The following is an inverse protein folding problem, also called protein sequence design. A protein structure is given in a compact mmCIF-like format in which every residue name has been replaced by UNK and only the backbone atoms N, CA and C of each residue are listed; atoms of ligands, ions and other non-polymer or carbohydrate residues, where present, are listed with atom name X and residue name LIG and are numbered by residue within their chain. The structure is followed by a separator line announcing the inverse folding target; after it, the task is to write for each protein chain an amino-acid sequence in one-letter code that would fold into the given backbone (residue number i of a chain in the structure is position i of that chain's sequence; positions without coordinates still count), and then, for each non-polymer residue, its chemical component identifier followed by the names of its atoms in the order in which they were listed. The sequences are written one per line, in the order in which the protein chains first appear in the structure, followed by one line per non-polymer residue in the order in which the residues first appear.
data_IF_228355133503
#
_entry.id   IF_228355133503
#
_cell.length_a   1.000
_cell.length_b   1.000
_cell.length_c   1.000
_cell.angle_alpha   90.00
_cell.angle_beta   90.00
_cell.angle_gamma   90.00
#
_symmetry.space_group_name_H-M   'P 1'
#
loop_
_entity.id
_entity.type
_entity.pdbx_description
1 polymer ?
#
# COMPACT_ATOMS: atom_id res chain seq x y z
N UNK A 1 5.03 -21.20 -7.23
CA UNK A 1 4.73 -20.73 -7.93
C UNK A 1 5.06 -19.06 -7.86
N UNK A 2 5.66 -18.07 -8.43
CA UNK A 2 6.24 -16.88 -8.32
C UNK A 2 4.15 -15.93 -8.01
N UNK A 3 4.16 -15.01 -7.51
CA UNK A 3 2.39 -14.81 -7.35
C UNK A 3 2.37 -13.75 -8.73
N UNK A 4 1.46 -13.73 -9.57
CA UNK A 4 1.06 -12.97 -10.40
C UNK A 4 1.63 -11.66 -10.66
N UNK A 5 1.90 -10.98 -9.82
CA UNK A 5 2.48 -9.73 -9.68
C UNK A 5 3.63 -9.30 -10.54
N UNK A 6 4.62 -10.35 -11.14
CA UNK A 6 5.65 -10.98 -11.90
C UNK A 6 5.45 -10.25 -12.97
N UNK A 7 4.13 -10.51 -13.83
CA UNK A 7 4.13 -10.48 -15.08
C UNK A 7 2.94 -8.77 -15.57
N UNK A 8 3.19 -8.46 -14.55
CA UNK A 8 2.41 -6.65 -14.89
C UNK A 8 3.22 -5.98 -15.56
N UNK A 9 3.24 -5.25 -16.97
CA UNK A 9 3.92 -4.63 -17.32
C UNK A 9 4.50 -2.94 -16.32
N UNK A 10 3.48 -2.40 -16.06
CA UNK A 10 3.03 -1.39 -15.94
C UNK A 10 3.95 -1.23 -14.35
N UNK A 11 3.53 -2.37 -13.44
CA UNK A 11 4.72 -2.54 -11.88
C UNK A 11 6.06 -3.39 -12.51
N UNK A 12 6.29 -3.48 -13.39
CA UNK A 12 7.76 -4.01 -13.70
C UNK A 12 8.44 -2.30 -14.30
N UNK A 13 8.12 -1.66 -14.65
CA UNK A 13 8.53 -0.27 -14.99
C UNK A 13 8.51 0.48 -13.99
N UNK A 14 7.42 0.76 -13.19
CA UNK A 14 7.52 1.62 -11.81
C UNK A 14 8.50 1.23 -10.99
N UNK A 15 8.70 -0.50 -10.91
CA UNK A 15 9.62 -0.61 -9.93
C UNK A 15 11.10 -0.42 -10.65
N UNK A 16 11.31 -0.62 -11.62
CA UNK A 16 12.74 -0.47 -12.17
C UNK A 16 13.29 0.80 -12.57
N UNK A 17 11.68 1.98 -12.43
CA UNK A 17 12.25 3.50 -12.07
C UNK A 17 12.12 3.79 -10.63
N UNK A 18 11.93 2.99 -9.69
CA UNK A 18 12.04 3.42 -8.30
C UNK A 18 13.86 2.64 -7.96
N UNK A 19 14.51 1.50 -8.60
CA UNK A 19 14.59 0.74 -8.10
C UNK A 19 16.34 1.94 -8.65
N UNK A 20 17.49 1.77 -7.96
CA UNK A 20 18.63 2.26 -7.55
C UNK A 20 18.68 3.57 -7.16
N UNK A 21 18.82 4.69 -6.91
CA UNK A 21 18.62 5.84 -6.55
C UNK A 21 17.82 6.81 -6.38
N UNK A 22 16.51 6.14 -7.72
CA UNK A 22 15.35 7.18 -7.69
C UNK A 22 14.00 7.27 -6.74
N UNK A 23 13.84 5.78 -5.80
CA UNK A 23 13.02 6.31 -4.70
C UNK A 23 13.72 6.97 -3.51
N UNK A 24 14.89 6.67 -3.15
CA UNK A 24 15.85 7.54 -2.30
C UNK A 24 15.90 8.83 -2.65
N UNK A 25 16.09 9.44 -3.99
CA UNK A 25 15.64 10.97 -4.40
C UNK A 25 14.64 11.35 -3.99
N UNK A 26 13.57 10.91 -4.31
CA UNK A 26 12.14 11.48 -3.90
C UNK A 26 12.13 11.54 -2.75
N UNK A 27 12.47 10.44 -2.04
CA UNK A 27 12.19 10.25 -0.44
C UNK A 27 13.05 11.65 0.23
N UNK A 28 14.27 11.55 -0.14
CA UNK A 28 15.28 12.74 0.01
C UNK A 28 14.36 13.92 -0.53
N UNK A 29 13.61 14.39 -1.41
CA UNK A 29 12.91 15.74 -1.16
C UNK A 29 12.04 15.72 -0.55
N UNK A 30 10.80 14.87 -0.25
CA UNK A 30 9.89 14.76 0.45
C UNK A 30 10.42 14.97 1.63
N UNK A 31 11.08 14.33 2.34
CA UNK A 31 11.55 14.47 3.82
C UNK A 31 12.45 15.72 3.85
N UNK A 32 12.92 17.04 2.84
CA UNK A 32 13.37 18.23 2.98
C UNK A 32 12.01 18.97 3.30
N UNK A 33 11.13 18.92 2.58
CA UNK A 33 9.56 19.43 2.29
C UNK A 33 9.44 20.06 1.25
N UNK A 34 10.63 19.78 -0.01
CA UNK A 34 9.72 20.37 -1.32
C UNK A 34 10.88 19.09 -2.51
N UNK A 35 9.60 19.00 -3.07
CA UNK A 35 10.01 17.91 -4.27
C UNK A 35 10.89 18.85 -5.30
N UNK A 36 12.06 18.39 -5.81
CA UNK A 36 12.64 18.84 -6.96
C UNK A 36 12.86 18.33 -8.17
N UNK A 37 12.52 17.50 -8.56
CA UNK A 37 12.58 16.31 -9.22
C UNK A 37 11.36 15.71 -10.81
N UNK A 38 11.85 14.81 -10.76
CA UNK A 38 10.77 14.00 -11.99
C UNK A 38 10.42 13.06 -11.56
N UNK A 39 10.14 12.80 -10.80
CA UNK A 39 9.75 11.52 -10.32
C UNK A 39 7.97 10.88 -10.24
N UNK A 40 7.36 12.25 -9.85
CA UNK A 40 6.11 12.10 -9.35
C UNK A 40 5.02 10.85 -10.08
N UNK A 41 5.01 9.81 -11.47
CA UNK A 41 4.86 9.38 -12.14
C UNK A 41 4.76 7.71 -11.36
N UNK A 42 5.62 7.73 -11.08
CA UNK A 42 6.38 6.46 -10.44
C UNK A 42 6.31 5.98 -8.86
N UNK A 43 5.92 7.22 -8.33
CA UNK A 43 5.87 7.24 -6.31
C UNK A 43 4.51 7.55 -6.52
N UNK A 44 3.63 8.34 -6.98
CA UNK A 44 2.14 8.51 -6.84
C UNK A 44 1.66 8.40 -8.46
N UNK A 45 1.23 7.06 -8.98
CA UNK A 45 1.25 6.63 -10.00
C UNK A 45 -0.32 7.39 -10.06
N UNK A 46 -1.16 7.89 -10.90
CA UNK A 46 -2.78 8.39 -11.12
C UNK A 46 -3.05 7.01 -12.42
N UNK A 47 -4.39 6.73 -12.56
CA UNK A 47 -4.92 6.17 -13.68
C UNK A 47 -4.90 6.55 -14.74
N UNK A 48 -4.95 5.63 -15.66
CA UNK A 48 -4.69 6.26 -17.03
C UNK A 48 -5.97 6.78 -17.27
N UNK A 49 -7.53 5.97 -16.77
CA UNK A 49 -8.81 7.34 -17.65
C UNK A 49 -9.15 8.38 -16.72
N UNK A 50 -8.14 8.49 -15.89
CA UNK A 50 -7.99 9.80 -14.79
C UNK A 50 -7.46 11.23 -15.57
N UNK A 51 -6.15 10.63 -16.30
CA UNK A 51 -5.06 12.00 -16.11
C UNK A 51 -4.30 11.62 -17.54
N UNK A 52 -4.43 11.80 -18.56
CA UNK A 52 -3.45 11.70 -19.38
C UNK A 52 -1.81 12.63 -18.94
N UNK A 53 -1.09 11.94 -19.28
CA UNK A 53 0.35 11.99 -18.57
C UNK A 53 1.63 11.97 -19.56
N UNK A 54 2.57 12.79 -19.13
CA UNK A 54 3.59 12.63 -20.38
C UNK A 54 4.65 11.79 -20.18
N UNK A 55 4.30 10.38 -19.33
CA UNK A 55 4.77 9.48 -18.77
C UNK A 55 4.38 8.25 -18.75
N UNK A 56 2.95 7.87 -19.69
CA UNK A 56 2.04 6.66 -19.88
C UNK A 56 2.49 5.31 -19.42
N UNK A 57 3.82 5.21 -19.39
CA UNK A 57 4.22 3.72 -19.15
C UNK A 57 4.09 3.68 -17.30
N UNK A 58 3.75 4.32 -16.73
CA UNK A 58 3.68 4.31 -15.21
C UNK A 58 2.26 4.44 -14.79
N UNK A 59 1.36 4.57 -15.68
CA UNK A 59 -0.31 4.82 -15.17
C UNK A 59 -0.19 3.89 -15.08
N UNK A 60 -1.31 3.61 -14.08
CA UNK A 60 -2.00 2.48 -13.97
C UNK A 60 -2.98 2.33 -14.77
N UNK A 61 -3.65 0.96 -15.34
CA UNK A 61 -4.64 1.15 -16.86
C UNK A 61 -5.82 -0.06 -16.18
N UNK A 62 -6.12 -0.20 -14.72
CA UNK A 62 -7.28 -0.54 -13.97
C UNK A 62 -7.19 -1.15 -12.83
N UNK A 63 -8.29 -1.31 -12.30
CA UNK A 63 -8.53 -1.67 -10.97
C UNK A 63 -7.63 -2.77 -10.88
N UNK A 64 -7.00 -4.07 -11.47
CA UNK A 64 -6.33 -5.02 -11.31
C UNK A 64 -5.34 -4.28 -11.27
N UNK A 65 -4.51 -3.52 -11.60
CA UNK A 65 -2.82 -2.86 -12.00
C UNK A 65 -3.08 -2.07 -10.62
N UNK A 66 -3.78 -1.31 -9.87
CA UNK A 66 -3.92 -0.64 -8.12
C UNK A 66 -3.65 -2.17 -7.46
N UNK A 67 -4.39 -3.28 -6.93
CA UNK A 67 -4.95 -4.50 -6.65
C UNK A 67 -3.42 -4.66 -6.50
N UNK A 68 -2.55 -5.07 -7.75
CA UNK A 68 -1.27 -5.26 -8.15
C UNK A 68 -0.72 -4.93 -7.28
N UNK A 69 -0.59 -3.51 -7.36
CA UNK A 69 0.30 -2.50 -7.20
C UNK A 69 0.53 -2.79 -5.40
N UNK A 70 -0.63 -2.59 -4.90
CA UNK A 70 -0.96 -2.46 -3.70
C UNK A 70 -0.58 -3.78 -2.89
N UNK A 71 -0.42 -5.03 -3.63
CA UNK A 71 -0.17 -6.61 -3.30
C UNK A 71 1.38 -6.77 -3.20
N UNK A 72 1.81 -5.45 -3.71
CA UNK A 72 3.76 -5.66 -3.71
C UNK A 72 3.76 -5.22 -2.49
N UNK A 73 4.72 -5.58 -2.14
CA UNK A 73 5.47 -5.55 -0.95
C UNK A 73 6.51 -4.24 -0.68
N UNK A 74 7.31 -4.31 -1.69
CA UNK A 74 7.96 -3.25 -2.23
C UNK A 74 7.24 -1.86 -2.45
N UNK A 75 6.58 -2.13 -3.78
CA UNK A 75 6.04 -0.95 -3.99
C UNK A 75 4.86 -0.48 -2.91
N UNK A 76 3.91 -1.34 -2.27
CA UNK A 76 3.37 -0.55 -0.95
C UNK A 76 4.09 0.38 0.04
N UNK A 77 5.69 -0.74 0.60
CA UNK A 77 6.01 -0.01 1.35
C UNK A 77 6.77 0.88 1.33
N UNK A 78 7.16 1.63 -0.10
CA UNK A 78 7.69 2.88 -0.77
C UNK A 78 6.67 3.98 -0.74
N UNK A 79 5.39 3.16 -0.96
CA UNK A 79 4.25 4.22 -1.15
C UNK A 79 3.88 4.51 0.35
N UNK A 80 3.54 3.90 0.89
CA UNK A 80 3.33 3.95 2.61
C UNK A 80 4.45 5.31 2.83
N UNK A 81 5.82 4.54 3.05
CA UNK A 81 6.76 5.81 3.95
C UNK A 81 7.03 7.16 3.22
N UNK A 82 6.38 7.33 1.74
CA UNK A 82 7.00 8.46 1.39
C UNK A 82 5.62 9.60 1.73
N UNK A 83 4.32 8.58 1.65
CA UNK A 83 3.14 9.34 1.83
C UNK A 83 3.18 9.69 3.19
N UNK A 84 3.66 8.94 4.09
CA UNK A 84 3.71 9.32 6.09
C UNK A 84 4.96 10.53 5.75
N UNK A 85 6.14 11.04 5.48
CA UNK A 85 7.02 11.89 5.26
C UNK A 85 6.22 13.02 4.25
N UNK A 86 5.12 12.78 3.50
CA UNK A 86 4.38 13.60 2.90
C UNK A 86 3.79 14.49 4.23
N UNK A 87 2.56 13.57 4.70
CA UNK A 87 1.74 13.69 5.82
C UNK A 87 2.65 14.52 6.95
N UNK A 88 3.46 13.94 7.37
CA UNK A 88 4.05 14.69 8.70
C UNK A 88 4.62 16.54 8.23
N UNK A 89 4.76 16.92 6.90
CA UNK A 89 4.72 18.20 6.11
C UNK A 89 3.28 19.15 6.36
N UNK A 90 2.70 18.47 5.52
CA UNK A 90 0.90 18.85 5.34
C UNK A 90 0.12 18.90 6.93
N UNK A 91 0.73 18.17 8.22
CA UNK A 91 0.44 18.29 9.39
C UNK A 91 0.76 19.80 10.25
N UNK A 92 1.98 20.33 9.47
CA UNK A 92 2.61 21.08 9.96
C UNK A 92 2.37 22.15 9.45
N UNK A 93 0.93 22.16 8.22
CA UNK A 93 1.07 23.46 7.72
C UNK A 93 1.66 23.83 6.65
N UNK A 94 2.20 23.08 5.89
CA UNK A 94 2.92 23.29 4.85
C UNK A 94 2.62 23.64 3.86
N UNK A 95 2.07 24.29 2.92
CA UNK A 95 1.32 24.18 1.68
C UNK A 95 1.76 23.34 0.83
N UNK A 96 0.78 22.50 0.36
CA UNK A 96 0.94 21.35 -0.61
C UNK A 96 1.74 22.04 -1.91
N UNK A 97 1.40 23.06 -2.15
CA UNK A 97 2.19 23.56 -3.62
C UNK A 97 3.92 23.77 -3.71
N UNK A 98 4.18 24.41 -2.17
CA UNK A 98 5.53 24.24 -1.60
C UNK A 98 6.46 22.60 -1.31
N UNK A 99 5.44 21.98 -1.16
CA UNK A 99 5.96 20.60 -1.14
C UNK A 99 5.83 19.69 -2.28
N UNK A 100 5.04 19.85 -2.85
CA UNK A 100 4.42 19.09 -4.56
C UNK A 100 5.20 19.95 -5.21
N UNK A 101 5.62 21.14 -5.23
CA UNK A 101 6.69 22.18 -6.74
C UNK A 101 5.83 22.52 -7.34
N UNK A 102 4.39 22.25 -7.80
CA UNK A 102 3.14 22.48 -8.88
C UNK A 102 1.72 22.02 -8.71
N UNK A 103 0.67 23.10 -8.87
CA UNK A 103 -0.37 22.57 -8.77
C UNK A 103 -0.81 21.15 -9.12
N UNK A 104 -0.56 20.74 -10.78
CA UNK A 104 -0.54 19.62 -11.50
C UNK A 104 0.31 18.40 -10.44
N UNK A 105 1.10 18.19 -9.92
CA UNK A 105 1.89 17.33 -8.67
C UNK A 105 0.97 17.48 -7.47
N UNK A 106 0.28 18.19 -6.79
CA UNK A 106 -0.65 18.30 -5.52
C UNK A 106 -2.15 17.34 -6.14
N UNK A 107 -2.71 17.91 -7.43
CA UNK A 107 -3.53 16.92 -8.16
C UNK A 107 -3.42 15.44 -8.16
N UNK A 108 -1.97 15.06 -8.63
CA UNK A 108 -1.49 13.74 -8.49
C UNK A 108 -1.61 12.84 -7.27
N UNK A 109 -1.30 13.95 -6.40
CA UNK A 109 -0.86 13.12 -4.81
C UNK A 109 -2.46 12.88 -4.57
N UNK A 110 -3.48 13.84 -4.26
CA UNK A 110 -5.02 13.77 -4.32
C UNK A 110 -5.39 12.46 -4.85
N UNK A 111 -5.38 12.12 -6.67
CA UNK A 111 -5.63 11.14 -7.27
C UNK A 111 -4.81 9.90 -6.60
N UNK A 112 -4.34 9.92 -6.31
CA UNK A 112 -3.21 8.64 -5.99
C UNK A 112 -4.00 8.52 -4.33
N UNK A 113 -4.17 9.39 -3.50
CA UNK A 113 -4.11 9.42 -2.59
C UNK A 113 -5.88 8.80 -2.43
N UNK A 114 -6.47 9.26 -3.27
CA UNK A 114 -7.60 8.71 -3.13
C UNK A 114 -7.99 7.20 -3.62
N UNK A 115 -7.08 6.97 -4.52
CA UNK A 115 -7.41 5.44 -5.17
C UNK A 115 -6.62 4.69 -4.30
N UNK A 116 -5.61 4.55 -3.65
CA UNK A 116 -5.19 4.20 -2.29
C UNK A 116 -5.66 3.90 -1.37
N UNK A 117 -6.42 5.05 -0.62
CA UNK A 117 -7.57 4.86 0.18
C UNK A 117 -8.79 3.84 0.12
N UNK A 118 -9.70 3.63 -1.16
CA UNK A 118 -10.69 2.78 -1.87
C UNK A 118 -10.09 1.79 -1.58
N UNK A 119 -9.04 1.20 -2.36
CA UNK A 119 -8.45 0.13 -2.80
C UNK A 119 -8.07 -0.85 -1.15
N UNK A 120 -7.25 0.33 -0.86
CA UNK A 120 -6.68 -0.54 0.66
C UNK A 120 -7.77 -0.85 1.90
N UNK A 121 -8.92 -0.15 2.20
CA UNK A 121 -10.29 -0.29 2.78
C UNK A 121 -10.98 -1.51 2.32
N UNK A 122 -10.83 -2.03 1.02
CA UNK A 122 -11.70 -3.14 0.53
C UNK A 122 -10.61 -4.42 1.15
N UNK A 123 -9.54 -3.98 0.42
CA UNK A 123 -8.34 -5.51 0.44
C UNK A 123 -7.74 -5.08 2.06
N UNK A 124 -8.61 -4.54 2.87
CA UNK A 124 -8.31 -5.18 4.65
C UNK A 124 -7.10 -4.40 4.95
N UNK A 125 -6.01 -3.61 4.17
CA UNK A 125 -4.70 -2.55 4.51
C UNK A 125 -5.28 -1.29 5.04
N UNK A 126 -5.80 -1.73 6.32
CA UNK A 126 -6.89 -0.65 7.39
C UNK A 126 -5.21 0.31 7.45
N UNK A 127 -3.98 0.02 7.79
CA UNK A 127 -2.52 1.32 8.09
C UNK A 127 -2.64 2.17 6.59
N UNK A 128 -2.60 1.64 5.35
CA UNK A 128 -2.47 2.10 4.71
C UNK A 128 -3.86 3.29 3.64
N UNK A 129 -4.81 2.45 4.27
CA UNK A 129 -6.40 3.25 4.60
C UNK A 129 -6.12 4.33 5.42
N UNK A 130 -6.00 4.62 6.34
CA UNK A 130 -5.78 5.64 7.30
C UNK A 130 -4.81 6.79 7.14
N UNK A 131 -3.44 6.33 6.72
CA UNK A 131 -2.40 7.15 5.95
C UNK A 131 -2.82 7.95 5.04
N UNK A 132 -3.82 7.31 4.00
CA UNK A 132 -3.76 8.16 2.56
C UNK A 132 -5.00 9.22 2.96
N UNK A 133 -6.66 8.46 3.84
CA UNK A 133 -7.15 9.44 4.34
C UNK A 133 -6.99 10.59 5.31
N UNK A 134 -5.74 10.54 5.99
CA UNK A 134 -5.41 11.40 6.71
C UNK A 134 -4.69 12.39 5.86
N UNK A 135 -3.92 11.80 4.48
CA UNK A 135 -3.36 12.76 3.58
C UNK A 135 -4.17 13.98 2.89
N UNK A 136 -5.13 13.13 2.94
CA UNK A 136 -7.04 14.28 2.26
C UNK A 136 -7.14 14.71 2.82
N UNK A 137 -7.26 14.77 4.29
CA UNK A 137 -7.49 15.50 5.46
C UNK A 137 -7.00 16.99 5.47
N UNK A 138 -5.56 16.47 4.90
CA UNK A 138 -4.50 17.42 5.38
C UNK A 138 -4.40 18.40 4.17
N UNK A 139 -4.94 17.86 3.31
CA UNK A 139 -4.61 18.48 2.09
C UNK A 139 -6.24 19.78 1.82
N UNK A 140 -6.93 19.43 2.62
CA UNK A 140 -8.25 19.86 2.92
C UNK A 140 -9.26 19.48 1.72
N UNK A 141 -8.53 18.59 1.02
CA UNK A 141 -9.42 18.14 -0.23
C UNK A 141 -10.61 16.96 0.03
N UNK A 142 -11.59 17.13 -0.97
CA UNK A 142 -12.64 16.02 -0.75
C UNK A 142 -11.84 14.78 -1.44
N UNK A 143 -12.20 13.96 -2.15
CA UNK A 143 -12.21 12.42 -2.68
C UNK A 143 -11.84 13.13 -4.25
N UNK A 144 -11.70 12.68 -5.02
CA UNK A 144 -11.09 13.21 -6.29
C UNK A 144 -12.06 12.31 -7.32
N UNK A 145 -12.94 12.83 -7.48
CA UNK A 145 -14.40 12.39 -8.20
C UNK A 145 -14.18 11.28 -8.83
N UNK A 146 -13.50 12.19 -10.30
CA UNK A 146 -12.99 10.92 -11.28
C UNK A 146 -12.41 9.66 -11.18
N UNK A 147 -11.55 9.73 -9.74
CA UNK A 147 -10.94 8.37 -9.32
C UNK A 147 -11.48 7.47 -8.72
N UNK A 148 -12.65 8.19 -7.80
CA UNK A 148 -13.17 7.29 -6.99
C UNK A 148 -15.00 6.61 -8.56
N UNK A 149 -15.36 7.14 -8.72
CA UNK A 149 -16.16 7.25 -9.94
C UNK A 149 -15.55 5.81 -10.95
N UNK A 150 -14.19 6.07 -11.48
CA UNK A 150 -13.83 5.01 -12.24
C UNK A 150 -13.86 3.83 -11.74
N UNK A 151 -13.24 3.86 -10.13
CA UNK A 151 -12.98 2.67 -9.02
C UNK A 151 -14.18 2.02 -9.20
N UNK A 152 -15.52 2.74 -8.61
CA UNK A 152 -16.64 2.21 -8.47
C UNK A 152 -16.96 1.45 -9.49
N UNK A 153 -16.87 1.93 -10.63
CA UNK A 153 -18.21 1.59 -11.76
C UNK A 153 -16.89 -0.14 -12.25
N UNK A 154 -15.63 0.23 -12.19
CA UNK A 154 -14.56 -1.38 -11.99
C UNK A 154 -15.14 -2.04 -11.24
N UNK A 155 -16.07 -2.10 -10.60
CA UNK A 155 -16.19 -2.82 -9.21
C UNK A 155 -15.75 -3.21 -8.27
N UNK A 156 -15.19 -2.04 -7.78
CA UNK A 156 -14.53 -1.90 -6.15
C UNK A 156 -16.12 -2.56 -5.05
N UNK A 157 -16.17 -3.37 -4.74
CA UNK A 157 -17.40 -3.95 -4.26
C UNK A 157 -18.02 -3.55 -2.81
N UNK A 158 -16.88 -3.08 -2.40
CA UNK A 158 -16.95 -2.97 -0.36
C UNK A 158 -17.73 -1.34 -0.26
N UNK A 159 -17.76 -0.62 -0.99
CA UNK A 159 -18.15 0.25 -0.65
C UNK A 159 -19.37 1.25 -1.37
N UNK A 160 -20.26 1.28 -0.68
CA UNK A 160 -21.95 1.86 -1.36
C UNK A 160 -21.99 3.00 -2.20
N UNK A 161 -22.54 2.68 -3.19
CA UNK A 161 -22.33 3.87 -4.25
C UNK A 161 -22.88 5.33 -3.74
N UNK A 162 -23.92 5.45 -2.42
CA UNK A 162 -24.65 6.31 -2.17
C UNK A 162 -23.78 7.99 -1.81
N UNK A 163 -22.72 7.70 -1.60
CA UNK A 163 -21.85 9.38 -1.27
C UNK A 163 -20.63 8.68 -0.54
N UNK A 164 -19.59 8.41 -1.58
CA UNK A 164 -18.45 8.39 -0.98
C UNK A 164 -18.10 9.92 -0.82
N UNK A 165 -17.59 9.90 0.44
CA UNK A 165 -16.88 10.99 0.88
C UNK A 165 -16.03 10.74 1.90
N UNK A 166 -15.11 11.63 2.52
CA UNK A 166 -14.02 11.30 3.33
C UNK A 166 -14.65 10.69 4.58
N UNK A 167 -15.99 11.56 5.10
CA UNK A 167 -16.50 11.10 6.36
C UNK A 167 -17.20 9.59 5.96
N UNK A 168 -17.83 8.97 5.13
CA UNK A 168 -18.19 7.52 5.06
C UNK A 168 -16.95 6.97 5.19
N UNK A 169 -16.01 6.98 4.42
CA UNK A 169 -14.86 6.45 4.43
C UNK A 169 -14.19 6.03 6.16
N UNK A 170 -13.75 7.29 6.71
CA UNK A 170 -13.54 7.43 8.08
C UNK A 170 -13.96 6.13 8.86
N UNK A 171 -15.62 6.44 8.83
CA UNK A 171 -17.00 5.94 9.50
C UNK A 171 -16.62 4.30 9.02
N UNK A 172 -16.19 4.05 7.77
CA UNK A 172 -16.10 2.76 7.37
C UNK A 172 -14.57 1.40 8.01
N UNK A 173 -13.89 2.55 7.93
CA UNK A 173 -12.58 2.23 8.51
C UNK A 173 -12.49 2.08 10.25
N UNK A 174 -13.29 2.82 11.13
CA UNK A 174 -13.46 2.72 12.39
C UNK A 174 -14.23 1.14 12.56
N UNK A 175 -15.80 1.05 11.77
CA UNK A 175 -15.91 -0.31 11.80
C UNK A 175 -15.11 -1.67 11.53
N UNK A 176 -14.24 -1.07 10.27
CA UNK A 176 -13.16 -2.19 10.06
C UNK A 176 -12.39 -2.53 11.33
N UNK A 177 -11.81 -1.90 11.68
CA UNK A 177 -10.76 -1.88 12.98
C UNK A 177 -11.50 -2.78 14.20
N UNK A 178 -12.86 -2.36 14.11
CA UNK A 178 -13.50 -2.85 15.69
C UNK A 178 -13.55 -4.10 15.60
N UNK A 179 -13.99 -4.61 14.34
CA UNK A 179 -14.42 -6.15 14.12
C UNK A 179 -12.87 -6.73 13.93
N UNK A 180 -11.59 -6.20 13.47
CA UNK A 180 -10.54 -6.29 13.35
C UNK A 180 -9.81 -7.24 15.19
N UNK A 181 -10.70 -6.56 16.08
CA UNK A 181 -9.94 -6.67 17.52
C UNK A 181 -11.15 -7.99 17.81
N UNK A 182 -12.36 -8.25 17.63
CA UNK A 182 -12.86 -9.07 17.89
C UNK A 182 -12.88 -10.39 17.51
N UNK A 183 -12.00 -10.70 15.82
CA UNK A 183 -11.86 -11.72 15.41
C UNK A 183 -10.58 -12.84 16.13
N UNK A 184 -9.28 -11.44 16.89
CA UNK A 184 -8.12 -11.94 17.75
C UNK A 184 -8.23 -12.65 18.78
N UNK A 185 -9.92 -12.33 19.82
CA UNK A 185 -9.94 -12.74 20.92
C UNK A 185 -10.54 -13.75 20.99
N UNK A 186 -10.78 -14.86 19.79
CA UNK A 186 -10.96 -16.22 19.44
C UNK A 186 -10.29 -16.84 19.28
N UNK A 187 -8.77 -17.03 19.96
CA UNK A 187 -8.22 -18.62 19.80
C UNK A 187 -8.54 -19.23 21.02
N UNK A 188 -9.15 -20.59 21.03
CA UNK A 188 -9.12 -21.30 21.70
C UNK A 188 -7.67 -21.81 21.83
N UNK A 189 -7.30 -21.89 23.41
CA UNK A 189 -6.40 -22.92 23.82
C UNK A 189 -5.85 -24.12 23.59
N UNK A 190 -4.98 -24.59 22.74
CA UNK A 190 -4.65 -25.96 22.26
C UNK A 190 -5.06 -27.16 23.37
N UNK A 191 -5.78 -27.48 23.37
CA UNK A 191 -5.69 -28.77 24.89
C UNK A 191 -4.43 -29.54 24.27
N UNK A 192 -3.45 -29.69 25.41
CA UNK A 192 -2.47 -30.72 26.01
C UNK A 192 -3.17 -32.23 25.15
N UNK A 193 -1.79 -33.16 25.53
CA UNK A 193 -2.13 -34.29 25.77
C UNK A 193 -2.46 -35.10 24.55
N UNK A 194 -2.24 -36.27 23.91
CA UNK A 194 -1.75 -37.53 23.97
C UNK A 194 -0.69 -38.42 23.64
N UNK A 195 -0.13 -38.77 24.85
CA UNK A 195 0.73 -39.91 24.29
C UNK A 195 0.26 -41.32 24.09
N UNK A 196 0.52 -41.77 22.87
CA UNK A 196 0.87 -43.60 22.61
C UNK A 196 2.11 -43.91 22.73
N UNK A 197 2.59 -45.14 23.59
CA UNK A 197 3.54 -45.84 23.20
C UNK A 197 3.54 -47.05 22.08
N UNK A 198 4.62 -47.18 21.22
CA UNK A 198 4.87 -48.06 20.56
C UNK A 198 6.28 -48.20 19.62
N UNK A 199 7.42 -49.10 19.40
CA UNK A 199 7.67 -50.81 19.82
C UNK A 199 9.04 -50.46 19.79
N UNK A 200 9.50 -51.16 20.57
CA UNK A 200 11.08 -51.48 20.56
C UNK A 200 11.39 -52.34 19.29
N UNK A 201 12.45 -51.98 18.67
CA UNK A 201 13.35 -53.02 18.36
C UNK A 201 14.65 -52.46 18.42
N UNK A 202 15.51 -53.98 18.68
CA UNK A 202 16.91 -53.72 18.97
C UNK A 202 18.30 -54.16 17.88
N UNK A 203 19.32 -53.63 18.48
CA UNK A 203 20.44 -54.10 17.93
C UNK A 203 21.14 -53.38 16.87
N UNK A 204 22.20 -53.03 17.31
CA UNK A 204 23.67 -53.29 17.55
C UNK A 204 25.08 -52.43 17.72
N UNK A 205 25.13 -52.16 18.70
CA UNK A 205 26.80 -52.21 18.91
C UNK A 205 27.99 -51.64 17.99
N UNK A 206 28.28 -50.81 17.74
CA UNK A 206 30.25 -50.44 18.44
C UNK A 206 30.04 -49.38 18.42
N UNK A 207 31.61 -49.10 19.25
CA UNK A 207 31.93 -48.16 20.22
C UNK A 207 33.44 -47.04 19.34
N UNK A 208 33.56 -45.93 20.26
CA UNK A 208 34.56 -44.97 18.88
C UNK A 208 35.60 -44.87 19.05
N UNK A 209 36.24 -44.02 18.49
CA UNK A 209 37.53 -43.72 18.17
C UNK A 209 37.78 -42.30 17.15
N UNK A 210 38.08 -41.26 18.01
CA UNK A 210 39.63 -40.95 18.89
C UNK A 210 39.40 -39.85 17.25
N UNK A 211 39.98 -39.00 17.40
CA UNK A 211 41.20 -38.02 17.05
C UNK A 211 42.41 -37.99 17.66
N UNK A 212 43.59 -38.10 17.63
CA UNK A 212 44.06 -36.81 16.69
C UNK A 212 44.98 -36.86 15.59
N UNK A 213 45.61 -35.83 14.68
CA UNK A 213 46.08 -34.48 15.37
C UNK A 213 45.91 -33.51 14.16
#
# INVERSE_FOLDING_TARGET
MPPAADKNPVLQEIRKAQAGNGYKQALKEIRNGRKTSHWIWWVWPSLDQVRRTSRPQYSLRNLGDVKAFLADPGLRRHLHEISEAALSHLAKGVPPGTLFGSRTDVEKFEETATCFALVALEARDLQLAELMLSCLDALAQKLHAKTAEYLLAEGLSSVSETELDLKCLRSLLVKLQDHSEEAELEEPAEPASEEQPGEAEAEKDELPAALPA
#
